data_IF_620244261497
#
_entry.id   IF_620244261497
#
_cell.length_a   1.000
_cell.length_b   1.000
_cell.length_c   1.000
_cell.angle_alpha   90.00
_cell.angle_beta   90.00
_cell.angle_gamma   90.00
#
_symmetry.space_group_name_H-M   'P 1'
#
loop_
_entity.id
_entity.type
_entity.pdbx_description
1 polymer ?
#
# COMPACT_ATOMS: atom_id res chain seq x y z
N UNK A 1 3.86 1.72 6.99
CA UNK A 1 3.27 2.11 7.49
C UNK A 1 2.62 1.58 5.86
N UNK A 2 1.15 1.26 5.67
CA UNK A 2 0.91 1.03 4.61
C UNK A 2 -0.66 1.48 4.45
N UNK A 3 -1.46 2.21 4.00
CA UNK A 3 -3.18 2.74 3.97
C UNK A 3 -3.24 2.18 2.50
N UNK A 4 -4.34 1.40 2.61
CA UNK A 4 -5.71 1.22 1.38
C UNK A 4 -6.40 2.96 1.48
N UNK A 5 -6.58 3.68 0.53
CA UNK A 5 -7.29 4.93 0.05
C UNK A 5 -8.56 4.53 -0.82
N UNK A 6 -9.67 4.14 0.34
CA UNK A 6 -10.83 3.28 -0.71
C UNK A 6 -11.19 4.92 -1.38
N UNK A 7 -11.71 5.96 -1.17
CA UNK A 7 -11.97 6.94 -1.60
C UNK A 7 -11.12 7.60 -2.94
N UNK A 8 -10.40 7.19 -3.04
CA UNK A 8 -9.30 7.79 -4.09
C UNK A 8 -8.20 6.65 -4.51
N UNK A 9 -8.96 5.74 -4.96
CA UNK A 9 -8.28 4.48 -5.83
C UNK A 9 -6.76 4.36 -5.66
N UNK A 10 -6.57 4.60 -4.65
CA UNK A 10 -4.33 4.23 -4.34
C UNK A 10 -4.48 3.71 -2.82
N UNK A 11 -3.20 3.85 -2.76
CA UNK A 11 -2.41 3.08 -1.36
C UNK A 11 -1.01 4.43 -1.25
N UNK A 12 -1.45 4.67 0.06
CA UNK A 12 -0.16 5.36 0.52
C UNK A 12 0.94 4.23 1.25
N UNK A 13 2.45 4.99 0.97
CA UNK A 13 3.55 3.90 1.76
C UNK A 13 3.98 5.09 2.41
N UNK A 14 4.31 4.91 3.96
CA UNK A 14 5.31 5.60 4.64
C UNK A 14 6.02 4.81 5.24
N UNK A 15 7.32 5.06 4.81
CA UNK A 15 8.62 4.63 4.59
C UNK A 15 8.96 4.70 6.34
N UNK A 16 9.20 3.69 7.36
CA UNK A 16 9.57 3.87 8.99
C UNK A 16 11.10 4.31 9.13
N UNK A 17 11.01 4.99 9.82
CA UNK A 17 12.96 4.86 10.41
C UNK A 17 12.80 4.63 12.08
N UNK A 18 13.93 4.81 12.49
CA UNK A 18 13.80 4.68 13.79
C UNK A 18 12.50 5.38 14.63
N UNK A 19 12.72 4.80 15.88
CA UNK A 19 11.46 5.30 16.84
C UNK A 19 10.06 5.85 16.65
N UNK A 20 9.79 4.82 15.38
CA UNK A 20 8.33 5.13 14.96
C UNK A 20 8.26 6.63 14.00
N UNK A 21 9.20 7.27 13.79
CA UNK A 21 9.40 8.41 12.71
C UNK A 21 8.61 7.81 11.20
N UNK A 22 8.05 8.35 10.23
CA UNK A 22 7.93 8.03 9.03
C UNK A 22 8.29 9.23 8.30
N UNK A 23 8.56 8.90 7.12
CA UNK A 23 9.13 10.09 5.63
C UNK A 23 7.48 10.22 5.34
N UNK A 24 7.22 11.22 4.65
CA UNK A 24 6.00 11.65 3.92
C UNK A 24 5.63 10.52 2.74
N UNK A 25 4.42 10.40 2.76
CA UNK A 25 3.55 9.80 1.67
C UNK A 25 3.92 9.50 0.31
N UNK A 26 4.47 8.11 0.26
CA UNK A 26 4.25 7.83 -1.38
C UNK A 26 2.94 6.85 -1.90
N UNK A 27 2.43 7.66 -3.06
CA UNK A 27 0.98 6.93 -3.62
C UNK A 27 1.55 6.28 -4.36
N UNK A 28 0.75 5.03 -4.77
CA UNK A 28 0.51 4.54 -5.56
C UNK A 28 -0.69 3.87 -6.16
N UNK A 29 -1.28 4.25 -7.14
CA UNK A 29 -2.59 4.22 -8.25
C UNK A 29 -2.81 2.69 -8.14
N UNK A 30 -3.96 2.54 -7.74
CA UNK A 30 -5.08 1.29 -8.09
C UNK A 30 -5.98 0.88 -9.20
N UNK A 31 -5.49 1.60 -9.80
CA UNK A 31 -6.71 1.75 -10.97
C UNK A 31 -8.09 2.68 -10.63
N UNK A 32 -8.52 3.63 -11.39
CA UNK A 32 -9.84 4.09 -11.52
C UNK A 32 -10.89 3.17 -10.69
N UNK A 33 -11.65 3.80 -10.05
CA UNK A 33 -12.77 2.64 -9.31
C UNK A 33 -12.20 1.60 -8.40
N UNK A 34 -11.19 1.40 -7.97
CA UNK A 34 -10.84 -0.14 -7.74
C UNK A 34 -11.09 -0.22 -6.44
N UNK A 35 -11.01 1.33 -5.38
CA UNK A 35 -11.51 0.97 -3.81
C UNK A 35 -10.78 -0.13 -2.85
N UNK A 36 -9.44 0.62 -3.13
CA UNK A 36 -8.68 -0.46 -2.32
C UNK A 36 -9.38 -1.05 -0.84
N UNK A 37 -9.55 -1.78 -0.24
CA UNK A 37 -10.28 -2.22 0.79
C UNK A 37 -9.32 -2.70 2.16
N UNK A 38 -8.55 -3.38 1.81
CA UNK A 38 -7.44 -4.40 2.47
C UNK A 38 -6.01 -4.04 2.09
N UNK A 39 -5.03 -4.22 2.84
CA UNK A 39 -3.56 -4.42 2.48
C UNK A 39 -2.81 -5.57 3.17
N UNK A 40 -1.91 -6.81 2.66
CA UNK A 40 -0.95 -7.12 3.26
C UNK A 40 0.41 -7.18 2.69
N UNK A 41 1.42 -7.26 3.53
CA UNK A 41 3.05 -6.95 3.20
C UNK A 41 3.25 -8.60 3.35
N UNK A 42 4.09 -9.12 2.43
CA UNK A 42 5.22 -9.86 2.19
C UNK A 42 5.69 -10.70 1.31
N UNK A 43 6.51 -11.57 1.49
CA UNK A 43 7.62 -11.98 0.25
C UNK A 43 6.69 -12.78 -0.36
N UNK A 44 6.30 -12.18 -1.78
CA UNK A 44 5.37 -12.79 -2.81
C UNK A 44 5.71 -13.46 -3.65
N UNK A 45 7.03 -12.66 -4.29
CA UNK A 45 7.70 -13.03 -5.70
C UNK A 45 9.36 -13.77 -5.75
N UNK A 46 9.27 -14.11 -4.59
CA UNK A 46 10.92 -14.94 -3.73
C UNK A 46 11.95 -13.84 -4.26
N UNK A 47 11.34 -12.72 -4.48
CA UNK A 47 12.71 -11.70 -3.75
C UNK A 47 13.18 -11.27 -2.82
N UNK A 48 14.14 -10.26 -2.67
CA UNK A 48 14.72 -10.06 -1.59
C UNK A 48 13.68 -8.58 -0.57
N UNK A 49 12.74 -8.15 -1.65
CA UNK A 49 12.59 -6.93 -1.21
C UNK A 49 10.67 -7.63 -0.81
N UNK A 50 10.33 -6.74 0.05
CA UNK A 50 8.57 -6.78 0.59
C UNK A 50 8.22 -6.40 -0.62
N UNK A 51 6.84 -7.16 -0.75
CA UNK A 51 6.07 -6.89 -1.59
C UNK A 51 4.54 -6.22 -0.48
N UNK A 52 3.32 -5.88 -1.11
CA UNK A 52 2.42 -5.04 -0.90
C UNK A 52 1.77 -5.91 -1.55
N UNK A 53 0.54 -6.90 -1.29
CA UNK A 53 -0.88 -6.83 -2.11
C UNK A 53 -2.22 -5.99 -1.56
N UNK A 54 -2.91 -6.24 -2.28
CA UNK A 54 -4.00 -5.61 -2.47
C UNK A 54 -5.26 -5.42 -2.89
N UNK A 55 -6.14 -5.72 -2.02
CA UNK A 55 -7.69 -5.97 -2.04
C UNK A 55 -8.16 -4.77 -2.50
N UNK A 56 -9.00 -4.70 -3.69
CA UNK A 56 -9.50 -3.91 -4.46
C UNK A 56 -11.15 -4.38 -4.24
N UNK A 57 -12.31 -3.29 -3.45
CA UNK A 57 -13.28 -3.70 -3.71
C UNK A 57 -13.78 -3.58 -5.27
N UNK A 58 -13.77 -2.40 -5.81
CA UNK A 58 -14.16 -2.27 -7.42
C UNK A 58 -12.64 -2.88 -8.48
N UNK A 59 -13.33 -2.36 -9.29
CA UNK A 59 -12.25 -2.83 -10.82
C UNK A 59 -12.67 -1.24 -11.34
#
# INVERSE_FOLDING_TARGET
MIIANFGTDNVGVFLGYAYGIFSNQTIFSTGHHSRPYSVVAGYFNNDSYLDIAVANYGT
#
